data_IF_899469163853
#
_entry.id   IF_899469163853
#
_cell.length_a   1.000
_cell.length_b   1.000
_cell.length_c   1.000
_cell.angle_alpha   90.00
_cell.angle_beta   90.00
_cell.angle_gamma   90.00
#
_symmetry.space_group_name_H-M   'P 1'
#
loop_
_entity.id
_entity.type
_entity.pdbx_description
1 polymer ?
#
# COMPACT_ATOMS: atom_id res chain seq x y z
N UNK A 1 6.98 -0.91 9.12
CA UNK A 1 5.87 -2.35 8.71
C UNK A 1 6.92 -3.28 8.62
N UNK A 2 7.23 -4.39 9.33
CA UNK A 2 7.70 -6.00 9.04
C UNK A 2 6.85 -6.44 8.02
N UNK A 3 6.73 -6.86 6.57
CA UNK A 3 6.54 -7.40 5.57
C UNK A 3 6.14 -9.11 6.38
N UNK A 4 5.95 -9.52 5.75
CA UNK A 4 5.48 -11.38 5.63
C UNK A 4 6.74 -11.65 4.70
N UNK A 5 8.33 -12.20 5.17
CA UNK A 5 8.96 -12.57 4.67
C UNK A 5 8.89 -13.77 3.48
N UNK A 6 8.66 -13.18 2.08
CA UNK A 6 9.04 -14.06 1.32
C UNK A 6 9.58 -15.44 0.95
N UNK A 7 10.92 -15.46 1.18
CA UNK A 7 11.71 -16.50 1.66
C UNK A 7 11.46 -17.34 2.22
N UNK A 8 11.32 -16.90 3.48
CA UNK A 8 10.66 -17.86 4.56
C UNK A 8 9.36 -18.37 4.13
N UNK A 9 8.77 -17.79 3.52
CA UNK A 9 7.11 -18.45 3.50
C UNK A 9 7.25 -19.49 2.31
N UNK A 10 8.05 -19.17 1.09
CA UNK A 10 8.76 -20.11 0.23
C UNK A 10 9.21 -21.62 0.66
N UNK A 11 10.37 -21.51 1.65
CA UNK A 11 11.19 -22.23 1.93
C UNK A 11 10.34 -23.19 3.04
N UNK A 12 9.10 -22.93 3.77
CA UNK A 12 7.90 -23.36 4.42
C UNK A 12 7.06 -23.97 3.85
N UNK A 13 6.84 -23.35 2.79
CA UNK A 13 5.67 -24.41 1.52
C UNK A 13 6.38 -25.48 1.37
N UNK A 14 7.85 -24.90 0.34
CA UNK A 14 8.61 -26.18 0.35
C UNK A 14 8.76 -27.58 1.11
N UNK A 15 9.14 -26.82 2.13
CA UNK A 15 9.56 -28.08 3.36
C UNK A 15 7.69 -29.06 3.67
N UNK A 16 6.57 -28.00 3.78
CA UNK A 16 5.39 -28.84 3.21
C UNK A 16 5.29 -29.65 2.25
N UNK A 17 5.40 -29.45 1.35
CA UNK A 17 5.24 -30.23 -0.07
C UNK A 17 6.40 -31.48 0.24
N UNK A 18 7.50 -31.40 0.80
CA UNK A 18 8.23 -32.65 0.82
C UNK A 18 7.64 -33.53 1.88
N UNK A 19 7.47 -32.82 2.91
CA UNK A 19 6.80 -33.61 4.18
C UNK A 19 5.32 -34.19 3.26
N UNK A 20 4.73 -33.66 2.41
CA UNK A 20 3.65 -34.26 2.31
C UNK A 20 3.80 -35.43 1.20
N UNK A 21 4.72 -35.39 0.17
CA UNK A 21 5.49 -36.23 -0.56
C UNK A 21 5.96 -37.84 0.29
N UNK A 22 7.03 -37.27 1.46
CA UNK A 22 7.47 -38.45 2.35
C UNK A 22 6.36 -39.10 3.07
N UNK A 23 5.52 -38.56 3.57
CA UNK A 23 3.85 -39.45 4.45
C UNK A 23 3.39 -39.81 3.37
N UNK A 24 3.11 -39.86 2.23
CA UNK A 24 2.37 -40.54 0.72
C UNK A 24 3.02 -41.60 0.74
N UNK A 25 4.52 -41.56 0.53
CA UNK A 25 5.19 -42.76 0.11
C UNK A 25 5.34 -43.92 0.71
N UNK A 26 5.82 -43.25 2.78
CA UNK A 26 5.78 -44.32 3.88
C UNK A 26 4.21 -44.86 4.61
N UNK A 27 3.74 -43.66 4.41
CA UNK A 27 2.50 -44.44 5.86
C UNK A 27 0.86 -44.61 4.58
N UNK A 28 1.13 -44.12 3.32
CA UNK A 28 -0.48 -43.76 2.68
C UNK A 28 -0.67 -43.15 3.14
N UNK A 29 -2.57 -42.78 2.68
CA UNK A 29 -3.40 -41.73 2.94
C UNK A 29 -3.60 -42.16 4.43
N UNK A 30 -2.49 -41.09 5.57
CA UNK A 30 -2.97 -41.15 6.49
C UNK A 30 -3.57 -39.50 6.93
N UNK A 31 -4.28 -39.19 8.30
CA UNK A 31 -4.43 -37.88 8.59
C UNK A 31 -3.44 -36.93 8.86
N UNK A 32 -2.33 -36.84 9.01
CA UNK A 32 -0.89 -36.57 8.46
C UNK A 32 -0.49 -36.45 7.18
N UNK A 33 -1.19 -36.55 6.55
CA UNK A 33 -0.40 -35.90 5.17
C UNK A 33 -1.87 -35.36 4.59
N UNK A 34 -3.33 -35.10 5.06
CA UNK A 34 -4.35 -34.22 5.14
C UNK A 34 -3.98 -32.61 5.87
N UNK A 35 -3.84 -33.09 6.86
CA UNK A 35 -3.36 -31.96 7.86
C UNK A 35 -1.88 -31.04 7.30
N UNK A 36 -1.05 -31.66 6.79
CA UNK A 36 0.56 -31.09 5.94
C UNK A 36 -0.65 -30.29 4.65
N UNK A 37 -1.17 -30.95 3.34
CA UNK A 37 -1.91 -30.27 2.98
C UNK A 37 -2.87 -29.22 3.62
N UNK A 38 -3.55 -29.28 4.13
CA UNK A 38 -4.06 -28.29 4.68
C UNK A 38 -3.75 -26.72 5.30
N UNK A 39 -2.41 -27.46 6.15
CA UNK A 39 -1.49 -25.75 6.75
C UNK A 39 -0.70 -25.56 5.45
N UNK A 40 -0.32 -26.16 4.56
CA UNK A 40 0.53 -25.59 3.21
C UNK A 40 -0.89 -24.54 2.30
N UNK A 41 -2.36 -24.92 2.00
CA UNK A 41 -3.41 -24.18 1.46
C UNK A 41 -3.60 -23.24 2.29
N UNK A 42 -3.50 -23.20 3.64
CA UNK A 42 -4.02 -22.14 4.82
C UNK A 42 -2.69 -21.01 4.22
N UNK A 43 -1.52 -21.57 4.35
CA UNK A 43 -0.74 -20.06 4.37
C UNK A 43 -0.20 -19.62 3.14
N UNK A 44 -0.83 -20.36 1.56
CA UNK A 44 -0.85 -20.12 0.75
C UNK A 44 -1.94 -18.88 0.63
N UNK A 45 -2.77 -19.41 1.40
CA UNK A 45 -3.76 -18.56 0.71
C UNK A 45 -3.89 -16.81 1.38
N UNK A 46 -3.57 -17.06 3.03
CA UNK A 46 -2.88 -16.13 3.62
C UNK A 46 -2.07 -15.08 2.90
N UNK A 47 -1.05 -15.73 2.68
CA UNK A 47 0.07 -15.12 1.78
C UNK A 47 -0.63 -14.45 0.83
N UNK A 48 -1.23 -14.88 -0.37
CA UNK A 48 -1.78 -14.45 -1.47
C UNK A 48 -2.80 -13.34 -1.48
N UNK A 49 -3.66 -13.38 -0.07
CA UNK A 49 -3.98 -12.43 0.53
C UNK A 49 -3.61 -11.09 1.29
N UNK A 50 -2.29 -11.23 1.81
CA UNK A 50 -1.35 -10.34 1.95
C UNK A 50 -0.66 -9.60 0.58
N UNK A 51 -0.60 -10.41 -0.47
CA UNK A 51 0.26 -9.87 -1.53
C UNK A 51 -0.71 -8.54 -2.29
N UNK A 52 -2.29 -9.24 -2.21
CA UNK A 52 -3.17 -8.15 -3.09
C UNK A 52 -3.46 -7.14 -2.25
N UNK A 53 -3.46 -7.42 -0.59
CA UNK A 53 -3.53 -5.75 0.20
C UNK A 53 -2.67 -4.72 0.04
N UNK A 54 -1.56 -5.22 0.31
CA UNK A 54 -0.39 -4.83 -0.47
C UNK A 54 -0.45 -3.74 -1.54
N UNK A 55 -0.98 -4.68 -3.08
CA UNK A 55 -1.15 -4.07 -3.81
C UNK A 55 -2.18 -2.43 -3.84
N UNK A 56 -3.27 -3.21 -3.43
CA UNK A 56 -4.84 -2.00 -3.36
C UNK A 56 -4.15 -0.84 -2.34
N UNK A 57 -3.03 -1.32 -1.21
CA UNK A 57 -2.77 0.08 -0.26
C UNK A 57 -1.78 0.78 -1.27
N UNK A 58 -0.51 0.00 -2.28
CA UNK A 58 0.17 0.63 -3.02
C UNK A 58 -0.48 1.29 -4.67
N UNK A 59 -1.84 1.26 -4.40
CA UNK A 59 -3.27 1.59 -5.89
C UNK A 59 -3.31 3.01 -4.84
N UNK A 60 -3.71 2.76 -3.37
CA UNK A 60 -4.43 4.01 -2.62
C UNK A 60 -3.61 5.27 -2.54
N UNK A 61 -2.00 4.42 -2.41
CA UNK A 61 -1.26 5.98 -2.16
C UNK A 61 -0.83 6.67 -3.41
N UNK A 62 -1.25 5.67 -4.30
CA UNK A 62 -0.73 6.32 -6.02
C UNK A 62 -2.22 7.37 -6.07
N UNK A 63 -2.98 7.09 -5.72
CA UNK A 63 -4.09 8.10 -5.67
C UNK A 63 -4.75 9.37 -5.23
N UNK A 64 -3.43 9.11 -3.83
CA UNK A 64 -3.90 10.09 -3.01
C UNK A 64 -2.71 10.93 -3.53
N UNK A 65 -1.58 10.30 -3.75
CA UNK A 65 -0.06 11.13 -4.54
C UNK A 65 -0.46 11.82 -5.51
N UNK A 66 -1.48 11.59 -6.52
CA UNK A 66 -1.69 11.77 -7.88
C UNK A 66 -2.72 13.19 -7.97
N UNK A 67 -3.57 12.92 -6.61
CA UNK A 67 -4.78 13.75 -5.95
C UNK A 67 -4.07 14.84 -5.21
N UNK A 68 -3.39 14.72 -4.65
CA UNK A 68 -2.45 15.52 -3.71
C UNK A 68 -1.69 16.50 -4.76
N UNK A 69 -0.78 15.96 -5.86
CA UNK A 69 -0.06 16.65 -6.72
C UNK A 69 -0.89 17.31 -7.54
N UNK A 70 -2.29 17.22 -7.56
CA UNK A 70 -3.00 17.76 -9.13
C UNK A 70 -3.90 19.16 -7.74
N UNK A 71 -4.43 19.29 -6.78
CA UNK A 71 -4.65 19.88 -5.75
C UNK A 71 -3.76 20.66 -5.61
N UNK A 72 -2.16 20.80 -5.08
CA UNK A 72 -1.46 21.61 -4.33
C UNK A 72 -0.75 22.53 -6.02
N UNK A 73 -0.47 21.67 -6.84
CA UNK A 73 -0.07 22.10 -7.82
C UNK A 73 -0.75 22.54 -8.82
N UNK A 74 -1.80 22.45 -9.32
CA UNK A 74 -2.54 22.49 -10.32
C UNK A 74 -3.99 23.33 -9.74
N UNK A 75 -4.50 23.64 -8.92
CA UNK A 75 -4.84 23.80 -8.19
C UNK A 75 -4.79 25.46 -7.34
N UNK A 76 -4.52 24.80 -6.55
CA UNK A 76 -3.89 25.80 -5.31
C UNK A 76 -3.01 27.12 -5.99
N UNK A 77 -1.61 26.31 -6.33
CA UNK A 77 -0.96 27.34 -6.97
C UNK A 77 -1.12 27.55 -7.87
N UNK A 78 -1.96 27.28 -9.28
CA UNK A 78 -2.66 28.54 -10.03
C UNK A 78 -3.68 29.54 -9.57
N UNK A 79 -4.50 28.71 -8.61
CA UNK A 79 -5.37 29.73 -8.42
C UNK A 79 -4.83 30.81 -7.07
N UNK A 80 -3.61 30.76 -6.31
CA UNK A 80 -2.92 31.67 -5.30
C UNK A 80 -2.66 32.60 -6.64
N UNK A 81 -1.78 31.85 -7.56
CA UNK A 81 -1.06 32.88 -8.65
C UNK A 81 -2.20 33.90 -9.39
N UNK A 82 -3.04 33.77 -9.32
CA UNK A 82 -4.10 34.32 -10.43
C UNK A 82 -4.72 35.37 -9.12
N UNK A 83 -4.71 34.81 -8.01
CA UNK A 83 -5.24 35.94 -6.81
C UNK A 83 -4.43 36.51 -6.67
N UNK A 84 -3.21 36.32 -6.39
CA UNK A 84 -2.23 37.78 -5.96
C UNK A 84 -2.16 39.01 -7.01
N UNK A 85 -2.66 38.51 -8.62
CA UNK A 85 -2.78 39.18 -9.73
C UNK A 85 -3.60 40.51 -9.33
N UNK A 86 -4.84 39.80 -9.10
CA UNK A 86 -6.28 40.26 -9.03
C UNK A 86 -6.65 41.09 -7.56
N UNK A 87 -6.08 40.63 -6.55
CA UNK A 87 -6.38 41.25 -5.17
C UNK A 87 -5.04 42.32 -4.69
N UNK A 88 -5.79 43.26 -4.86
CA UNK A 88 -4.70 44.87 -4.43
C UNK A 88 -4.41 44.69 -3.24
N UNK A 89 -3.35 44.95 -2.49
CA UNK A 89 -2.36 44.66 -1.70
C UNK A 89 -3.10 45.99 -0.61
N UNK A 90 -3.60 46.58 -0.66
CA UNK A 90 -5.00 47.30 0.25
C UNK A 90 -5.85 46.45 0.76
N UNK A 91 -6.33 45.72 0.20
CA UNK A 91 -7.80 45.15 0.84
C UNK A 91 -7.11 44.42 1.95
N UNK A 92 -7.67 43.83 3.08
CA UNK A 92 -8.07 42.99 3.85
C UNK A 92 -7.67 41.44 3.48
N UNK A 93 -7.72 41.10 2.27
CA UNK A 93 -7.85 39.84 1.93
C UNK A 93 -6.96 39.25 1.41
N UNK A 94 -6.15 40.37 1.06
CA UNK A 94 -4.49 40.15 0.68
C UNK A 94 -3.83 39.40 1.66
N UNK A 95 -3.78 39.90 3.25
CA UNK A 95 -3.23 39.64 4.15
C UNK A 95 -3.95 37.48 4.27
N UNK A 96 -5.13 37.41 4.11
CA UNK A 96 -5.58 35.77 4.19
C UNK A 96 -4.63 35.12 2.85
N UNK A 97 -4.95 35.90 1.52
CA UNK A 97 -3.85 35.28 0.45
C UNK A 97 -2.79 34.79 0.51
N UNK A 98 -1.30 35.67 1.14
CA UNK A 98 -0.29 35.33 1.57
C UNK A 98 -0.41 34.37 3.24
N UNK A 99 -1.15 34.19 3.83
CA UNK A 99 -1.28 33.41 4.35
C UNK A 99 -1.34 31.78 4.31
N UNK A 100 -1.94 31.92 3.21
CA UNK A 100 -2.33 30.77 2.31
C UNK A 100 -1.47 30.42 1.41
N UNK A 101 -0.73 31.29 0.85
CA UNK A 101 0.54 30.86 -0.02
C UNK A 101 1.96 30.62 1.09
N UNK A 102 1.91 30.75 2.20
CA UNK A 102 3.03 30.28 3.20
C UNK A 102 2.56 28.55 3.62
N UNK A 103 1.44 28.70 3.75
CA UNK A 103 0.79 27.39 4.04
C UNK A 103 0.92 26.46 2.92
N UNK A 104 1.03 26.94 2.11
CA UNK A 104 0.96 25.80 0.56
C UNK A 104 1.92 25.63 0.41
N UNK A 105 3.56 26.36 0.74
CA UNK A 105 4.56 26.36 -0.35
C UNK A 105 5.56 25.87 1.15
N UNK A 106 5.19 26.02 2.13
CA UNK A 106 6.02 25.88 3.53
C UNK A 106 7.16 27.03 3.33
N UNK A 107 6.92 28.29 3.17
CA UNK A 107 7.63 28.91 3.52
C UNK A 107 7.28 30.22 4.52
#
# INVERSE_FOLDING_TARGET
MQGINKAKHVHLIDALLHMERLLSSEQGACACVQQTAQYRQELEDMHGNYERLLEELSGQIRAYEALFSQVKVQYLGKKLKALKKEIPVEKPAFKVLIKNIRLTYNT
#
